data_IF_184534130169
#
_entry.id   IF_184534130169
#
_cell.length_a   1.000
_cell.length_b   1.000
_cell.length_c   1.000
_cell.angle_alpha   90.00
_cell.angle_beta   90.00
_cell.angle_gamma   90.00
#
_symmetry.space_group_name_H-M   'P 1'
#
loop_
_entity.id
_entity.type
_entity.pdbx_description
1 polymer ?
#
# COMPACT_ATOMS: atom_id res chain seq x y z
N UNK A 1 -38.61 -14.10 5.48
CA UNK A 1 -38.05 -13.71 4.67
C UNK A 1 -37.50 -12.59 4.74
N UNK A 2 -36.19 -12.99 5.84
CA UNK A 2 -35.23 -12.18 6.85
C UNK A 2 -34.16 -12.14 6.77
N UNK A 3 -33.56 -13.15 5.97
CA UNK A 3 -32.17 -14.10 6.52
C UNK A 3 -30.97 -13.28 4.94
N UNK A 4 -31.98 -12.68 3.52
CA UNK A 4 -31.22 -11.92 2.93
C UNK A 4 -30.72 -10.23 2.65
N UNK A 5 -31.56 -10.17 3.78
CA UNK A 5 -31.26 -8.52 4.34
C UNK A 5 -29.82 -8.49 5.27
N UNK A 6 -29.78 -9.59 6.27
CA UNK A 6 -28.86 -9.46 7.61
C UNK A 6 -27.48 -10.04 6.41
N UNK A 7 -27.33 -10.70 5.42
CA UNK A 7 -26.63 -11.11 4.67
C UNK A 7 -25.82 -9.65 3.85
N UNK A 8 -26.68 -8.95 3.53
CA UNK A 8 -26.45 -7.60 2.43
C UNK A 8 -26.12 -6.65 3.68
N UNK A 9 -26.38 -6.50 4.40
CA UNK A 9 -25.72 -5.51 5.71
C UNK A 9 -24.31 -5.94 5.99
N UNK A 10 -24.28 -7.05 6.34
CA UNK A 10 -22.78 -7.82 6.67
C UNK A 10 -22.24 -7.73 5.04
N UNK A 11 -22.43 -7.59 4.41
CA UNK A 11 -21.35 -7.60 3.43
C UNK A 11 -21.19 -6.11 2.58
N UNK A 12 -21.82 -5.33 2.92
CA UNK A 12 -22.02 -4.12 2.71
C UNK A 12 -20.59 -3.42 4.22
N UNK A 13 -20.98 -3.85 5.49
CA UNK A 13 -20.16 -3.83 6.53
C UNK A 13 -18.63 -4.01 6.13
N UNK A 14 -18.48 -5.44 5.65
CA UNK A 14 -17.46 -5.94 5.31
C UNK A 14 -16.33 -4.86 4.16
N UNK A 15 -17.04 -4.22 3.24
CA UNK A 15 -16.36 -3.61 2.27
C UNK A 15 -15.94 -2.34 2.68
N UNK A 16 -16.95 -1.80 4.19
CA UNK A 16 -16.52 -0.76 4.39
C UNK A 16 -14.97 -0.84 4.97
N UNK A 17 -15.28 -1.94 6.09
CA UNK A 17 -13.92 -2.45 6.81
C UNK A 17 -12.89 -2.87 5.95
N UNK A 18 -12.93 -3.19 4.69
CA UNK A 18 -12.21 -3.68 4.39
C UNK A 18 -11.51 -2.35 3.64
N UNK A 19 -12.12 -1.05 3.23
CA UNK A 19 -11.67 -0.01 2.60
C UNK A 19 -10.88 0.63 3.68
N UNK A 20 -11.42 0.76 4.74
CA UNK A 20 -11.09 1.67 6.14
C UNK A 20 -9.30 0.76 6.48
N UNK A 21 -9.32 -0.15 6.31
CA UNK A 21 -7.83 -0.90 6.50
C UNK A 21 -6.88 -0.88 5.11
N UNK A 22 -7.62 -0.52 4.22
CA UNK A 22 -6.50 -0.41 3.36
C UNK A 22 -6.12 0.91 3.15
N UNK A 23 -6.88 1.89 3.57
CA UNK A 23 -6.48 3.42 3.75
C UNK A 23 -5.73 4.01 4.43
N UNK A 24 -5.73 3.12 6.42
CA UNK A 24 -5.07 3.00 7.51
C UNK A 24 -3.55 2.33 6.84
N UNK A 25 -3.14 1.26 5.87
CA UNK A 25 -2.57 0.60 5.47
C UNK A 25 -1.43 1.41 4.47
N UNK A 26 -2.11 1.89 3.75
CA UNK A 26 -1.62 3.40 2.51
C UNK A 26 -1.03 4.06 3.09
N UNK A 27 -2.04 4.86 4.15
CA UNK A 27 -1.33 6.27 4.70
C UNK A 27 -0.18 6.12 5.87
N UNK A 28 -0.19 4.59 6.53
CA UNK A 28 1.40 4.15 7.25
C UNK A 28 2.24 4.04 6.13
N UNK A 29 2.46 3.38 5.46
CA UNK A 29 2.88 3.27 4.02
C UNK A 29 3.74 4.26 3.33
N UNK A 30 3.06 5.32 3.36
CA UNK A 30 3.04 6.74 2.85
C UNK A 30 4.19 7.72 4.25
N UNK A 31 3.94 7.72 5.49
CA UNK A 31 4.33 7.96 6.14
C UNK A 31 5.72 7.08 6.51
N UNK A 32 5.46 5.63 6.36
CA UNK A 32 7.08 4.98 6.47
C UNK A 32 7.74 5.30 5.19
N UNK A 33 7.54 5.90 3.97
CA UNK A 33 8.22 5.95 2.95
C UNK A 33 9.20 7.58 3.29
N UNK A 34 8.06 8.55 3.84
CA UNK A 34 8.55 9.99 3.82
C UNK A 34 9.50 9.66 5.16
N UNK A 35 9.39 8.89 6.29
CA UNK A 35 10.64 8.89 7.21
C UNK A 35 12.07 8.58 6.61
N UNK A 36 11.56 6.80 6.34
CA UNK A 36 12.96 6.57 5.29
C UNK A 36 13.57 7.42 4.15
N UNK A 37 12.67 8.04 3.64
CA UNK A 37 13.78 9.22 2.92
C UNK A 37 14.35 9.98 3.55
N UNK A 38 13.62 10.54 4.98
CA UNK A 38 15.01 11.75 5.87
C UNK A 38 15.79 10.85 6.08
N UNK A 39 15.93 9.96 6.78
CA UNK A 39 16.46 9.32 7.74
C UNK A 39 17.50 8.26 6.65
N UNK A 40 17.60 8.37 5.69
CA UNK A 40 17.88 7.27 4.33
C UNK A 40 18.07 6.07 4.63
N UNK A 41 16.68 5.82 5.73
CA UNK A 41 17.17 4.06 6.26
C UNK A 41 16.46 2.66 5.71
N UNK A 42 16.92 2.20 5.17
CA UNK A 42 16.75 0.95 4.24
C UNK A 42 15.51 0.21 4.87
N UNK A 43 15.74 -0.20 6.25
CA UNK A 43 14.84 -1.31 7.03
C UNK A 43 13.49 -0.25 7.03
N UNK A 44 13.28 1.13 7.42
CA UNK A 44 11.92 1.67 7.00
C UNK A 44 11.53 1.54 5.86
N UNK A 45 12.52 2.03 4.64
CA UNK A 45 12.04 1.62 3.33
C UNK A 45 11.37 0.06 2.83
N UNK A 46 12.03 -0.32 3.27
CA UNK A 46 11.71 -1.88 3.25
C UNK A 46 9.88 -2.25 3.76
N UNK A 47 10.04 -1.78 5.29
CA UNK A 47 8.43 -1.86 5.53
C UNK A 47 7.65 -1.11 4.97
N UNK A 48 7.67 0.33 4.15
CA UNK A 48 6.71 0.75 3.69
C UNK A 48 6.20 0.24 2.52
N UNK A 49 7.55 -0.46 1.49
CA UNK A 49 7.22 -1.37 0.40
C UNK A 49 6.29 -2.35 0.53
N UNK A 50 7.03 -2.99 2.10
CA UNK A 50 5.66 -4.49 2.31
C UNK A 50 4.50 -3.59 2.75
N UNK A 51 4.00 -2.56 3.20
CA UNK A 51 2.78 -2.70 3.39
C UNK A 51 2.15 -1.92 1.94
N UNK A 52 2.94 -1.30 1.65
CA UNK A 52 2.35 -1.25 -0.14
C UNK A 52 2.27 -2.33 -1.04
N UNK A 53 2.54 -3.80 -0.66
CA UNK A 53 2.43 -4.39 -1.28
C UNK A 53 0.68 -5.27 -1.53
N UNK A 54 0.25 -5.86 -0.08
CA UNK A 54 -1.23 -6.06 -0.13
C UNK A 54 -2.55 -5.06 -0.60
N UNK A 55 -1.71 -3.51 -0.70
CA UNK A 55 -2.62 -2.40 -1.41
C UNK A 55 -2.71 -3.21 -2.98
N UNK A 56 -1.42 -3.25 -3.43
CA UNK A 56 -1.31 -3.39 -5.16
C UNK A 56 -1.79 -4.65 -5.07
N UNK A 57 -1.68 -6.08 -4.59
CA UNK A 57 -2.59 -7.41 -4.66
C UNK A 57 -3.91 -7.06 -4.71
N UNK A 58 -4.38 -5.96 -3.72
CA UNK A 58 -5.92 -5.84 -3.65
C UNK A 58 -6.51 -5.23 -5.23
N UNK A 59 -5.57 -4.12 -5.41
CA UNK A 59 -5.82 -3.18 -6.64
C UNK A 59 -5.77 -4.31 -7.84
N UNK A 60 -4.85 -5.56 -7.97
CA UNK A 60 -4.82 -6.60 -9.16
C UNK A 60 -6.31 -7.14 -9.44
N UNK A 61 -7.02 -7.65 -8.07
CA UNK A 61 -7.81 -8.61 -7.17
C UNK A 61 -9.48 -8.13 -7.84
N UNK A 62 -8.96 -6.38 -7.41
CA UNK A 62 -10.39 -5.93 -7.36
C UNK A 62 -10.40 -5.07 -9.29
N UNK A 63 -11.41 -4.89 -9.78
CA UNK A 63 -11.63 -4.40 -11.12
C UNK A 63 -12.10 -2.89 -10.53
N UNK A 64 -10.91 -2.25 -9.99
CA UNK A 64 -11.07 -0.71 -9.81
C UNK A 64 -10.69 0.22 -11.10
N UNK A 65 -10.91 1.12 -11.11
CA UNK A 65 -10.73 2.20 -12.54
C UNK A 65 -9.47 2.30 -12.35
N UNK A 66 -9.27 2.39 -13.87
CA UNK A 66 -7.51 1.98 -14.52
C UNK A 66 -6.60 3.36 -13.98
N UNK A 67 -7.52 4.28 -13.92
CA UNK A 67 -6.72 5.89 -13.51
C UNK A 67 -6.12 5.41 -11.90
N UNK A 68 -7.07 5.15 -10.90
CA UNK A 68 -6.82 4.86 -9.55
C UNK A 68 -5.22 3.79 -9.69
N UNK A 69 -5.92 2.85 -9.81
CA UNK A 69 -4.93 1.74 -10.66
C UNK A 69 -3.38 2.09 -10.80
N UNK A 70 -3.55 3.04 -11.89
CA UNK A 70 -1.96 3.31 -12.87
C UNK A 70 -1.36 4.18 -11.42
N UNK A 71 -2.23 5.64 -10.49
CA UNK A 71 -1.62 5.99 -9.51
C UNK A 71 -0.80 5.34 -8.64
N UNK A 72 -1.73 4.22 -7.93
CA UNK A 72 -1.27 3.15 -6.94
C UNK A 72 0.17 2.70 -7.47
N UNK A 73 -0.05 2.02 -8.94
CA UNK A 73 1.27 1.35 -9.55
C UNK A 73 2.87 2.51 -9.75
N UNK A 74 2.32 3.16 -10.19
CA UNK A 74 3.43 4.73 -10.12
C UNK A 74 3.66 4.41 -8.97
N UNK A 75 2.90 4.97 -8.28
CA UNK A 75 3.52 5.09 -6.29
C UNK A 75 4.59 4.03 -5.94
N UNK A 76 3.97 2.84 -6.38
CA UNK A 76 4.95 1.57 -5.88
C UNK A 76 6.03 1.71 -6.72
N UNK A 77 5.91 1.69 -7.94
CA UNK A 77 7.28 1.84 -8.12
C UNK A 77 7.88 3.29 -7.94
N UNK A 78 7.83 4.05 -7.61
CA UNK A 78 8.76 5.05 -6.88
C UNK A 78 9.24 4.93 -5.60
N UNK A 79 8.27 4.19 -4.77
CA UNK A 79 8.81 3.58 -3.68
C UNK A 79 9.88 2.35 -3.89
N UNK A 80 9.88 1.74 -5.28
CA UNK A 80 10.72 0.54 -4.92
C UNK A 80 12.24 1.42 -5.79
N UNK A 81 12.49 2.49 -6.65
CA UNK A 81 12.94 3.13 -7.61
C UNK A 81 14.18 3.85 -6.16
N UNK A 82 13.51 4.34 -5.30
CA UNK A 82 13.94 4.99 -3.92
C UNK A 82 14.85 3.85 -3.33
N UNK A 83 14.05 2.87 -2.84
CA UNK A 83 14.37 1.76 -2.39
C UNK A 83 16.03 1.03 -2.39
N UNK A 84 15.95 0.80 -4.06
CA UNK A 84 17.12 0.45 -4.86
C UNK A 84 18.21 1.71 -4.58
N UNK A 85 17.76 3.08 -5.23
CA UNK A 85 18.72 4.15 -4.43
C UNK A 85 19.28 3.98 -3.25
N UNK A 86 18.98 3.95 -2.31
CA UNK A 86 19.32 3.41 -1.13
C UNK A 86 20.46 2.60 -0.60
N UNK A 87 20.11 1.04 -1.60
CA UNK A 87 20.57 0.16 -1.36
C UNK A 87 21.66 0.18 -1.90
N UNK A 88 22.05 0.82 -3.07
CA UNK A 88 23.10 1.37 -3.95
C UNK A 88 24.11 2.29 -2.97
N UNK A 89 23.94 3.17 -2.65
CA UNK A 89 24.15 4.45 -1.46
C UNK A 89 25.00 3.76 -0.37
N UNK A 90 24.65 2.72 0.22
CA UNK A 90 25.17 1.85 1.24
C UNK A 90 26.17 1.07 0.86
N UNK A 91 26.58 0.44 -0.50
CA UNK A 91 27.23 0.00 -1.16
C UNK A 91 28.40 0.20 -1.51
N UNK A 92 28.36 1.16 -1.65
CA UNK A 92 29.45 2.57 -1.79
C UNK A 92 30.14 2.83 -0.57
N UNK A 93 29.41 2.91 0.66
CA UNK A 93 29.99 3.38 2.15
C UNK A 93 30.61 2.49 2.42
N UNK A 94 30.61 0.72 2.36
CA UNK A 94 30.74 -0.07 2.97
C UNK A 94 32.23 -0.93 2.05
#
# INVERSE_FOLDING_TARGET
MDDITMYDLFQILLFWYMLIIAWVVLGLSVLFFIIALRKKSQKLMSVSVILMTPNILLLIIQEIEPVIMLLFIIWFAVQILMFIKILREKRYLK
#
